data_IF_487441313574
#
_entry.id   IF_487441313574
#
_cell.length_a   1.000
_cell.length_b   1.000
_cell.length_c   1.000
_cell.angle_alpha   90.00
_cell.angle_beta   90.00
_cell.angle_gamma   90.00
#
_symmetry.space_group_name_H-M   'P 1'
#
loop_
_entity.id
_entity.type
_entity.pdbx_description
1 polymer ?
#
# COMPACT_ATOMS: atom_id res chain seq x y z
N UNK A 1 61.21 31.66 -18.03
CA UNK A 1 60.77 29.72 -17.49
C UNK A 1 59.88 30.31 -16.39
N UNK A 2 58.76 29.46 -16.66
CA UNK A 2 58.18 28.63 -17.76
C UNK A 2 56.20 28.57 -17.49
N UNK A 3 56.00 29.56 -18.36
CA UNK A 3 54.35 29.29 -18.87
C UNK A 3 53.70 28.37 -18.70
N UNK A 4 54.41 27.33 -18.53
CA UNK A 4 53.62 25.52 -18.15
C UNK A 4 52.93 24.60 -17.29
N UNK A 5 53.66 25.14 -16.02
CA UNK A 5 53.12 24.71 -14.75
C UNK A 5 51.77 25.31 -14.25
N UNK A 6 50.97 26.06 -14.56
CA UNK A 6 49.11 27.19 -14.22
C UNK A 6 48.60 26.08 -15.00
N UNK A 7 48.29 25.24 -16.05
CA UNK A 7 47.10 24.52 -16.08
C UNK A 7 46.98 22.64 -15.58
N UNK A 8 48.24 22.22 -15.00
CA UNK A 8 47.74 20.98 -14.62
C UNK A 8 47.48 21.42 -12.88
N UNK A 9 47.27 21.27 -12.35
CA UNK A 9 47.49 21.95 -10.71
C UNK A 9 45.82 22.51 -10.37
N UNK A 10 45.16 23.67 -11.00
CA UNK A 10 44.12 23.87 -11.36
C UNK A 10 43.23 22.43 -11.61
N UNK A 11 43.24 22.03 -12.30
CA UNK A 11 42.19 21.01 -13.40
C UNK A 11 42.30 19.70 -12.40
N UNK A 12 43.06 19.01 -11.27
CA UNK A 12 43.05 18.04 -10.21
C UNK A 12 42.27 18.82 -8.74
N UNK A 13 42.18 19.67 -8.73
CA UNK A 13 41.67 20.46 -7.11
C UNK A 13 40.15 20.91 -7.41
N UNK A 14 39.54 20.94 -8.76
CA UNK A 14 38.27 21.23 -8.84
C UNK A 14 37.61 20.11 -9.10
N UNK A 15 37.94 18.79 -9.50
CA UNK A 15 37.49 18.22 -9.75
C UNK A 15 36.98 17.08 -8.42
N UNK A 16 37.88 17.52 -7.01
CA UNK A 16 37.91 16.85 -5.58
C UNK A 16 36.97 17.27 -4.86
N UNK A 17 36.38 18.06 -4.95
CA UNK A 17 35.30 18.39 -3.83
C UNK A 17 33.65 18.77 -4.58
N UNK A 18 33.74 18.46 -5.94
CA UNK A 18 32.40 18.22 -6.08
C UNK A 18 31.81 16.72 -5.26
N UNK A 19 31.75 16.59 -4.59
CA UNK A 19 31.71 15.23 -3.93
C UNK A 19 30.65 15.45 -2.92
N UNK A 20 29.32 14.94 -2.84
CA UNK A 20 28.40 14.22 -1.85
C UNK A 20 27.81 15.06 -1.24
N UNK A 21 26.46 15.87 -2.04
CA UNK A 21 25.50 16.72 -1.97
C UNK A 21 24.79 14.97 -1.00
N UNK A 22 24.16 14.99 0.13
CA UNK A 22 23.02 13.69 0.18
C UNK A 22 21.76 14.51 -0.46
N UNK A 23 21.49 14.29 -1.94
CA UNK A 23 20.25 13.98 -2.12
C UNK A 23 20.14 12.49 -2.10
N UNK A 24 19.20 13.01 -0.81
CA UNK A 24 18.64 11.81 -0.80
C UNK A 24 17.41 11.33 -1.34
N UNK A 25 17.36 10.64 -2.45
CA UNK A 25 16.82 9.73 -3.52
C UNK A 25 15.59 10.28 -2.90
N UNK A 26 14.25 10.55 -3.53
CA UNK A 26 12.94 10.45 -4.05
C UNK A 26 12.73 8.54 -3.54
N UNK A 27 12.76 8.20 -1.72
CA UNK A 27 12.18 7.23 -1.63
C UNK A 27 10.90 6.77 -2.28
N UNK A 28 10.69 6.66 -3.45
CA UNK A 28 8.86 6.58 -3.71
C UNK A 28 9.22 5.64 -5.62
N UNK A 29 9.85 4.61 -5.15
CA UNK A 29 9.52 3.55 -5.78
C UNK A 29 8.13 2.23 -5.36
N UNK A 30 6.96 2.17 -5.72
CA UNK A 30 6.65 2.57 -6.99
C UNK A 30 5.21 3.24 -7.52
N UNK A 31 4.99 4.00 -8.28
CA UNK A 31 3.73 4.74 -8.85
C UNK A 31 3.86 3.56 -10.04
N UNK A 32 2.67 2.40 -10.04
CA UNK A 32 2.22 2.05 -11.18
C UNK A 32 1.63 2.86 -12.30
N UNK A 33 2.71 2.37 -13.16
CA UNK A 33 2.89 3.55 -14.69
C UNK A 33 1.41 3.06 -15.38
N UNK A 34 0.88 2.07 -15.38
CA UNK A 34 0.09 1.14 -15.82
C UNK A 34 -0.91 0.22 -14.87
N UNK A 35 -1.82 -0.02 -14.68
CA UNK A 35 -3.01 -0.51 -14.14
C UNK A 35 -3.57 -1.55 -15.32
N UNK A 36 -3.59 -2.34 -15.22
CA UNK A 36 -4.39 -3.64 -15.54
C UNK A 36 -5.30 -4.34 -14.68
N UNK A 37 -6.32 -3.44 -14.92
CA UNK A 37 -7.77 -3.55 -14.13
C UNK A 37 -8.13 -5.60 -14.25
N UNK A 38 -7.82 -5.82 -15.36
CA UNK A 38 -8.54 -7.48 -15.63
C UNK A 38 -7.91 -8.13 -15.18
N UNK A 39 -6.04 -8.03 -14.78
CA UNK A 39 -5.41 -8.85 -13.86
C UNK A 39 -5.16 -9.01 -12.16
N UNK A 40 -5.81 -7.83 -12.26
CA UNK A 40 -6.04 -7.16 -10.71
C UNK A 40 -7.52 -7.52 -10.08
N UNK A 41 -8.31 -8.26 -10.42
CA UNK A 41 -9.45 -8.79 -10.63
C UNK A 41 -9.33 -9.99 -9.86
N UNK A 42 -10.36 -10.31 -8.81
CA UNK A 42 -10.48 -11.75 -8.55
C UNK A 42 -10.23 -11.82 -6.61
N UNK A 43 -10.19 -12.42 -6.13
CA UNK A 43 -10.30 -12.74 -4.82
C UNK A 43 -8.28 -12.43 -4.17
N UNK A 44 -8.43 -11.70 -3.40
CA UNK A 44 -7.07 -11.74 -2.32
C UNK A 44 -7.11 -11.28 -0.86
N UNK A 45 -6.39 -11.91 -0.30
CA UNK A 45 -6.27 -12.13 1.17
C UNK A 45 -5.22 -11.12 1.72
N UNK A 46 -6.04 -10.40 2.96
CA UNK A 46 -5.21 -8.93 3.55
C UNK A 46 -4.67 -9.50 4.43
N UNK A 47 -3.46 -9.88 4.75
CA UNK A 47 -2.22 -10.61 5.39
C UNK A 47 -1.90 -9.65 5.93
N UNK A 48 -2.14 -7.92 5.93
CA UNK A 48 -1.29 -7.27 6.52
C UNK A 48 -1.61 -5.60 6.47
N UNK A 49 -1.60 -5.01 7.42
CA UNK A 49 -2.71 -3.96 7.98
C UNK A 49 -1.71 -2.62 8.35
N UNK A 50 -1.64 -1.35 7.91
CA UNK A 50 -0.67 -0.62 8.67
C UNK A 50 -1.85 0.52 8.66
N UNK A 51 -2.09 1.71 9.98
CA UNK A 51 -2.54 2.66 9.51
C UNK A 51 -2.19 3.60 10.73
N UNK A 52 -2.58 4.96 10.32
CA UNK A 52 -1.90 6.33 11.30
C UNK A 52 -2.86 5.91 12.34
N UNK A 53 -4.11 5.39 12.61
CA UNK A 53 -4.76 5.58 13.83
C UNK A 53 -4.69 3.69 14.26
N UNK A 54 -3.94 2.86 13.94
CA UNK A 54 -3.58 1.76 14.29
C UNK A 54 -2.65 1.50 15.03
N UNK A 55 -2.96 0.89 16.28
CA UNK A 55 -1.81 0.55 17.15
C UNK A 55 -1.90 -0.68 16.95
N UNK A 56 -0.27 -1.23 17.69
CA UNK A 56 -0.02 -3.54 17.16
C UNK A 56 -1.36 -3.90 18.40
N UNK A 57 -1.78 -3.25 19.36
CA UNK A 57 -2.50 -3.52 20.59
C UNK A 57 -4.28 -3.95 20.22
N UNK A 58 -4.57 -3.40 18.68
CA UNK A 58 -5.43 -3.66 18.15
C UNK A 58 -5.90 -4.63 17.12
N UNK A 59 -4.97 -5.53 17.03
CA UNK A 59 -4.91 -6.88 17.09
C UNK A 59 -5.97 -7.66 16.69
N UNK A 60 -6.95 -7.70 17.78
CA UNK A 60 -7.84 -8.36 18.48
C UNK A 60 -9.55 -7.73 17.48
N UNK A 61 -9.23 -6.54 16.93
CA UNK A 61 -9.93 -5.87 15.83
C UNK A 61 -10.09 -6.27 14.49
N UNK A 62 -8.95 -6.56 14.07
CA UNK A 62 -8.64 -7.16 12.83
C UNK A 62 -8.02 -8.34 12.73
N UNK A 63 -9.39 -9.50 12.90
CA UNK A 63 -9.38 -10.67 12.28
C UNK A 63 -9.47 -10.40 10.78
N UNK A 64 -8.48 -11.62 10.11
CA UNK A 64 -8.37 -11.99 8.93
C UNK A 64 -9.58 -11.60 7.57
N UNK A 65 -9.29 -10.95 6.62
CA UNK A 65 -10.24 -10.49 5.45
C UNK A 65 -9.74 -10.47 4.32
N UNK A 66 -10.59 -11.16 3.69
CA UNK A 66 -10.71 -10.96 1.81
C UNK A 66 -11.25 -9.78 1.24
N UNK A 67 -10.75 -9.59 0.03
CA UNK A 67 -11.11 -8.09 -0.80
C UNK A 67 -11.34 -9.02 -1.89
N UNK A 68 -12.03 -8.81 -2.69
CA UNK A 68 -12.43 -9.25 -4.27
C UNK A 68 -12.73 -8.43 -5.04
N UNK A 69 -12.07 -8.25 -6.10
CA UNK A 69 -12.52 -7.27 -7.42
C UNK A 69 -13.10 -7.64 -8.08
N UNK A 70 -13.60 -7.39 -8.43
CA UNK A 70 -14.84 -7.50 -9.20
C UNK A 70 -15.32 -6.46 -10.50
N UNK A 71 -15.99 -6.39 -11.64
CA UNK A 71 -16.29 -5.25 -12.26
C UNK A 71 -17.82 -5.45 -12.54
N UNK A 72 -18.15 -4.46 -11.51
CA UNK A 72 -20.27 -4.23 -11.74
C UNK A 72 -20.59 -4.05 -13.00
N UNK A 73 -21.97 -4.44 -12.58
CA UNK A 73 -22.89 -4.38 -14.19
C UNK A 73 -22.77 -2.73 -14.80
N UNK A 74 -22.08 -2.19 -13.94
CA UNK A 74 -21.84 -0.65 -14.98
C UNK A 74 -20.71 -0.44 -15.36
N UNK A 75 -19.83 -1.94 -15.86
CA UNK A 75 -18.27 -1.57 -16.07
C UNK A 75 -17.49 -1.29 -14.57
N UNK A 76 -17.91 -0.93 -13.84
CA UNK A 76 -16.95 -0.39 -12.57
C UNK A 76 -16.31 -1.29 -11.80
N UNK A 77 -15.27 -0.94 -11.10
CA UNK A 77 -14.31 -1.87 -10.20
C UNK A 77 -14.89 -1.70 -9.11
N UNK A 78 -15.71 -2.98 -8.69
CA UNK A 78 -15.99 -2.88 -7.31
C UNK A 78 -14.58 -3.62 -6.21
N UNK A 79 -14.45 -3.26 -5.36
CA UNK A 79 -14.12 -4.45 -4.00
C UNK A 79 -15.21 -4.86 -2.82
N UNK A 80 -14.94 -5.94 -2.34
CA UNK A 80 -16.11 -6.64 -2.08
C UNK A 80 -15.76 -7.06 -0.29
N UNK A 81 -15.22 -6.66 0.54
CA UNK A 81 -14.76 -7.20 1.87
C UNK A 81 -14.93 -8.37 2.31
N UNK A 82 -14.81 -9.37 3.13
CA UNK A 82 -15.39 -10.24 3.79
C UNK A 82 -14.45 -10.64 5.05
N UNK A 83 -14.93 -10.34 6.63
CA UNK A 83 -14.11 -10.68 7.74
C UNK A 83 -15.27 -11.43 8.88
N UNK A 84 -14.57 -12.88 8.66
CA UNK A 84 -14.82 -13.80 9.73
C UNK A 84 -14.86 -12.87 11.30
N UNK A 85 -15.97 -12.49 12.44
CA UNK A 85 -15.94 -12.10 13.80
C UNK A 85 -16.44 -13.13 14.47
N UNK A 86 -15.96 -14.03 15.51
CA UNK A 86 -16.75 -15.17 16.27
C UNK A 86 -17.54 -16.14 14.94
N UNK A 87 -18.76 -15.74 15.20
CA UNK A 87 -19.93 -16.35 14.38
C UNK A 87 -20.73 -16.04 13.44
N UNK A 88 -19.89 -14.74 12.99
CA UNK A 88 -20.76 -13.98 12.06
C UNK A 88 -19.80 -13.21 10.83
N UNK A 89 -20.53 -13.74 9.95
CA UNK A 89 -19.36 -12.69 8.53
C UNK A 89 -19.39 -11.12 8.58
N UNK A 90 -18.86 -10.34 8.65
CA UNK A 90 -19.18 -8.99 8.28
C UNK A 90 -18.51 -8.35 7.04
N UNK A 91 -19.40 -8.37 6.31
CA UNK A 91 -19.05 -7.86 4.54
C UNK A 91 -19.54 -6.53 4.52
N UNK A 92 -18.54 -5.26 3.64
CA UNK A 92 -18.87 -4.42 2.89
C UNK A 92 -18.32 -4.55 1.40
N UNK A 93 -18.81 -3.36 0.95
CA UNK A 93 -18.37 -3.54 -0.18
C UNK A 93 -17.73 -1.76 -1.22
N UNK A 94 -17.14 -1.28 -1.79
CA UNK A 94 -17.02 -0.05 -2.44
C UNK A 94 -17.17 0.33 -3.83
N UNK A 95 -17.51 1.12 -4.63
CA UNK A 95 -17.27 0.92 -6.48
C UNK A 95 -15.94 2.07 -6.45
N UNK A 96 -15.11 1.50 -6.51
CA UNK A 96 -13.91 2.10 -6.93
C UNK A 96 -13.82 3.34 -8.39
N UNK A 97 -14.16 4.73 -8.23
CA UNK A 97 -14.24 5.86 -9.17
C UNK A 97 -12.73 5.76 -9.43
N UNK A 98 -12.58 5.79 -10.86
CA UNK A 98 -11.05 5.94 -11.43
C UNK A 98 -10.65 7.14 -11.13
N UNK A 99 -9.52 7.53 -11.49
CA UNK A 99 -8.77 8.74 -11.06
C UNK A 99 -8.25 9.03 -12.30
N UNK A 100 -7.45 9.76 -12.68
CA UNK A 100 -6.86 10.29 -13.69
C UNK A 100 -5.12 9.42 -13.64
N UNK A 101 -5.06 9.16 -12.38
CA UNK A 101 -3.15 8.69 -12.42
C UNK A 101 -3.83 7.18 -12.60
N UNK A 102 -3.13 5.81 -13.20
CA UNK A 102 -3.00 4.49 -13.43
C UNK A 102 -3.02 4.09 -12.03
N UNK A 103 -4.08 2.87 -11.94
CA UNK A 103 -4.28 2.59 -10.24
C UNK A 103 -4.77 3.53 -9.05
N UNK A 104 -4.88 4.43 -9.08
CA UNK A 104 -5.83 5.21 -8.54
C UNK A 104 -7.11 5.38 -8.75
N UNK A 105 -8.13 5.41 -7.24
CA UNK A 105 -9.33 5.46 -7.17
C UNK A 105 -9.62 6.48 -6.13
N UNK A 106 -10.90 6.69 -6.30
CA UNK A 106 -11.66 7.49 -5.57
C UNK A 106 -12.92 6.40 -4.80
N UNK A 107 -13.03 6.37 -3.79
CA UNK A 107 -14.60 6.19 -3.05
C UNK A 107 -15.20 7.49 -2.18
N UNK A 108 -16.55 7.51 -2.55
CA UNK A 108 -17.40 7.86 -1.98
C UNK A 108 -17.35 7.90 -0.39
N UNK A 109 -17.20 8.88 0.65
CA UNK A 109 -17.18 9.32 1.80
C UNK A 109 -19.16 9.01 1.98
N UNK A 110 -19.15 8.51 3.53
CA UNK A 110 -20.79 7.81 3.57
C UNK A 110 -21.09 9.74 3.94
N UNK A 111 -22.53 10.04 3.58
CA UNK A 111 -23.40 11.38 3.60
C UNK A 111 -22.38 12.70 4.46
N UNK A 112 -21.99 13.34 3.17
CA UNK A 112 -21.08 14.78 4.09
C UNK A 112 -19.53 14.29 4.35
N UNK A 113 -19.34 13.19 4.30
CA UNK A 113 -17.90 12.66 4.44
C UNK A 113 -16.65 13.13 3.24
N UNK A 114 -15.55 13.44 3.42
CA UNK A 114 -14.51 13.56 2.48
C UNK A 114 -14.37 12.18 1.76
N UNK A 115 -14.26 11.65 0.64
CA UNK A 115 -14.34 10.92 -0.62
C UNK A 115 -12.47 10.29 0.23
N UNK A 116 -12.36 9.00 0.29
CA UNK A 116 -11.31 8.54 0.65
C UNK A 116 -10.65 8.14 -0.92
N UNK A 117 -8.94 8.02 -1.13
CA UNK A 117 -7.83 8.16 -2.05
C UNK A 117 -8.11 6.85 -1.76
N UNK A 118 -7.48 6.08 -2.88
CA UNK A 118 -7.65 4.42 -3.15
C UNK A 118 -6.09 4.68 -3.79
N UNK A 119 -5.25 4.08 -3.88
CA UNK A 119 -3.82 3.77 -4.75
C UNK A 119 -3.40 2.22 -4.45
N UNK A 120 -3.66 1.47 -5.56
CA UNK A 120 -2.69 0.56 -5.72
C UNK A 120 -1.13 1.11 -6.25
N UNK A 121 -0.21 0.60 -4.71
CA UNK A 121 1.02 1.21 -4.91
C UNK A 121 1.73 0.45 -5.98
N UNK A 122 2.14 -0.64 -5.61
CA UNK A 122 2.85 -1.57 -5.97
C UNK A 122 1.70 -3.18 -6.28
N UNK A 123 1.95 -4.24 -7.34
CA UNK A 123 1.37 -5.26 -7.60
C UNK A 123 2.22 -5.94 -8.36
N UNK A 124 2.51 -7.15 -8.76
CA UNK A 124 2.46 -8.01 -9.70
C UNK A 124 1.38 -9.41 -10.24
N UNK A 125 0.10 -8.38 -9.79
CA UNK A 125 -1.25 -9.15 -10.25
C UNK A 125 -1.16 -10.57 -9.24
N UNK A 126 -0.31 -11.25 -9.43
CA UNK A 126 -0.38 -12.87 -9.25
C UNK A 126 0.35 -13.03 -7.61
N UNK A 127 0.52 -12.60 -7.35
CA UNK A 127 0.94 -12.44 -5.91
C UNK A 127 0.63 -12.00 -4.34
N UNK A 128 1.09 -10.58 -4.89
CA UNK A 128 0.57 -9.33 -3.87
C UNK A 128 0.04 -8.40 -4.39
N UNK A 129 -0.45 -7.40 -3.61
CA UNK A 129 -0.86 -6.04 -3.87
C UNK A 129 -0.44 -5.06 -2.64
N UNK A 130 0.24 -3.65 -2.67
CA UNK A 130 -0.05 -2.83 -1.62
C UNK A 130 -1.28 -1.55 -1.75
N UNK A 131 -1.82 -1.93 -1.36
CA UNK A 131 -3.26 -0.68 -1.28
C UNK A 131 -2.95 0.01 -0.37
N UNK A 132 -2.77 1.67 -0.94
CA UNK A 132 -2.70 2.92 0.00
C UNK A 132 -4.47 3.54 0.19
N UNK A 133 -4.35 3.85 1.38
CA UNK A 133 -5.73 4.35 1.84
C UNK A 133 -5.37 6.41 2.28
N UNK A 134 -5.91 7.00 1.53
CA UNK A 134 -5.80 8.27 2.32
C UNK A 134 -7.65 8.72 2.49
N UNK A 135 -8.14 8.92 3.89
CA UNK A 135 -8.85 9.94 4.14
C UNK A 135 -8.46 11.59 5.15
N UNK A 136 -9.24 11.82 4.43
CA UNK A 136 -9.13 13.66 5.62
C UNK A 136 -10.47 13.45 6.84
N UNK A 137 -10.06 13.16 7.69
CA UNK A 137 -10.94 13.44 8.80
C UNK A 137 -10.98 13.82 10.12
N UNK A 138 -11.48 15.08 10.30
CA UNK A 138 -11.63 16.00 11.49
C UNK A 138 -10.32 16.49 11.54
N UNK A 139 -9.74 17.34 10.55
CA UNK A 139 -8.52 17.73 9.97
C UNK A 139 -7.47 17.42 10.10
N UNK A 140 -7.40 16.06 10.15
CA UNK A 140 -6.33 14.97 9.94
C UNK A 140 -6.50 14.05 9.01
N UNK A 141 -5.27 13.85 8.16
CA UNK A 141 -4.76 13.22 7.04
C UNK A 141 -4.88 11.27 7.90
N UNK A 142 -6.10 10.86 7.91
CA UNK A 142 -5.58 9.25 8.10
C UNK A 142 -5.18 8.49 6.85
N UNK A 143 -3.99 7.71 7.40
CA UNK A 143 -3.29 6.51 6.53
C UNK A 143 -3.72 5.27 6.53
N UNK A 144 -3.67 4.48 5.65
CA UNK A 144 -3.89 3.02 5.67
C UNK A 144 -2.72 2.46 4.51
N UNK A 145 -2.73 1.29 4.66
CA UNK A 145 -1.77 0.56 3.80
C UNK A 145 -2.59 -1.29 3.67
N UNK A 146 -2.81 -1.63 2.97
CA UNK A 146 -3.07 -3.19 3.07
C UNK A 146 -2.21 -3.78 2.54
N UNK A 147 -1.75 -4.80 2.60
CA UNK A 147 -0.87 -5.71 2.07
C UNK A 147 -1.90 -6.99 1.81
N UNK A 148 -2.04 -7.11 0.51
CA UNK A 148 -2.99 -8.10 -0.52
C UNK A 148 -2.19 -9.26 -0.99
N UNK A 149 -2.08 -10.94 -0.73
CA UNK A 149 -1.78 -11.82 -1.31
C UNK A 149 -3.03 -12.74 -1.90
N UNK A 150 -2.50 -13.34 -2.70
CA UNK A 150 -3.51 -14.60 -3.52
C UNK A 150 -3.22 -15.44 -2.46
N UNK A 151 -2.28 -15.70 -2.31
CA UNK A 151 -1.98 -16.70 -1.12
C UNK A 151 -1.77 -16.53 0.33
N UNK A 152 -2.66 -17.18 1.38
CA UNK A 152 -2.25 -17.19 2.98
C UNK A 152 -1.11 -17.05 3.45
N UNK A 153 -0.59 -17.59 2.67
CA UNK A 153 1.43 -17.58 2.69
C UNK A 153 2.04 -16.27 2.67
N UNK A 154 2.24 -15.78 3.53
CA UNK A 154 3.31 -14.82 3.05
C UNK A 154 4.90 -15.21 2.86
N UNK A 155 5.49 -14.35 1.26
CA UNK A 155 6.86 -14.38 1.03
C UNK A 155 7.49 -13.07 2.18
N UNK A 156 8.44 -13.53 2.74
CA UNK A 156 9.61 -12.55 3.36
C UNK A 156 9.60 -11.07 2.40
N UNK A 157 10.26 -11.40 0.87
CA UNK A 157 10.66 -10.15 0.28
C UNK A 157 9.30 -9.33 -0.16
N UNK A 158 8.24 -10.10 0.03
CA UNK A 158 6.62 -8.76 -0.19
C UNK A 158 6.85 -8.44 1.34
N UNK A 159 6.53 -9.14 2.54
CA UNK A 159 6.55 -8.66 3.53
C UNK A 159 7.70 -7.22 3.91
N UNK A 160 8.69 -7.18 3.43
CA UNK A 160 9.85 -6.34 3.70
C UNK A 160 9.11 -5.07 2.71
N UNK A 161 8.53 -5.08 1.29
CA UNK A 161 8.08 -4.10 0.35
C UNK A 161 6.92 -3.46 1.64
N UNK A 162 6.40 -3.79 2.29
CA UNK A 162 5.43 -3.71 3.02
C UNK A 162 5.68 -2.98 4.19
N UNK A 163 7.11 -3.31 4.57
CA UNK A 163 7.50 -2.92 5.63
C UNK A 163 8.06 -1.35 5.90
N UNK A 164 8.68 -1.52 4.26
CA UNK A 164 9.52 -0.32 3.84
C UNK A 164 8.50 0.91 3.23
N UNK A 165 7.23 0.48 2.42
CA UNK A 165 6.26 1.38 2.57
C UNK A 165 5.81 2.26 3.51
N UNK A 166 5.06 1.41 4.12
CA UNK A 166 4.91 2.20 5.71
C UNK A 166 5.61 2.90 6.57
N UNK A 167 6.73 2.76 6.52
CA UNK A 167 8.19 3.53 7.17
C UNK A 167 8.11 4.83 6.35
N UNK A 168 8.28 4.64 4.48
CA UNK A 168 8.48 5.44 3.56
C UNK A 168 7.09 6.78 4.38
N UNK A 169 6.11 6.35 4.75
CA UNK A 169 4.81 6.73 4.59
C UNK A 169 5.10 7.78 6.05
N UNK A 170 6.05 7.84 7.14
CA UNK A 170 6.10 7.87 8.61
C UNK A 170 5.52 7.10 9.78
N UNK A 171 5.01 6.00 9.54
CA UNK A 171 4.41 5.31 10.41
C UNK A 171 5.40 4.35 10.78
N UNK A 172 5.38 3.55 12.01
CA UNK A 172 6.08 2.63 12.79
C UNK A 172 5.64 1.41 12.95
N UNK A 173 6.69 0.41 13.09
CA UNK A 173 6.20 -0.96 13.22
C UNK A 173 5.01 -1.11 14.29
N UNK A 174 5.23 0.36 15.75
CA UNK A 174 3.70 -0.17 16.25
C UNK A 174 2.20 0.03 15.64
N UNK A 175 2.43 0.75 14.24
CA UNK A 175 0.89 0.86 13.53
C UNK A 175 0.75 -0.56 12.36
N UNK A 176 1.71 -1.33 12.30
CA UNK A 176 1.46 -2.43 11.98
C UNK A 176 0.69 -3.01 12.71
N UNK A 177 -0.46 -4.25 11.80
CA UNK A 177 -1.34 -5.11 12.49
C UNK A 177 -1.26 -6.28 11.66
N UNK A 178 -1.09 -7.93 12.15
CA UNK A 178 -0.95 -8.58 11.12
C UNK A 178 -2.50 -9.90 11.63
N UNK A 179 -3.39 -10.18 11.04
CA UNK A 179 -4.19 -10.71 11.46
C UNK A 179 -3.94 -12.58 11.92
N UNK A 180 -4.32 -13.46 12.55
CA UNK A 180 -4.25 -14.27 13.06
C UNK A 180 -4.22 -15.54 11.66
N UNK A 181 -3.28 -15.67 11.35
CA UNK A 181 -3.20 -17.42 9.83
C UNK A 181 -4.07 -18.62 10.44
N UNK A 182 -3.97 -18.29 11.81
CA UNK A 182 -4.78 -19.48 12.30
C UNK A 182 -6.16 -19.96 12.57
N UNK A 183 -6.99 -18.59 11.50
CA UNK A 183 -8.10 -18.08 11.30
C UNK A 183 -8.40 -18.93 9.91
N UNK A 184 -7.78 -18.64 9.31
CA UNK A 184 -7.48 -19.03 7.68
C UNK A 184 -7.77 -20.16 7.30
N UNK A 185 -7.29 -21.78 8.33
CA UNK A 185 -7.67 -23.04 8.11
C UNK A 185 -9.47 -23.03 7.62
N UNK A 186 -9.60 -24.22 6.50
CA UNK A 186 -11.46 -24.05 6.08
C UNK A 186 -11.81 -24.25 7.56
N UNK A 187 -12.39 -23.69 8.08
CA UNK A 187 -13.45 -24.07 9.01
C UNK A 187 -14.94 -23.45 8.14
N UNK A 188 -16.06 -24.49 8.61
CA UNK A 188 -17.53 -24.50 8.07
C UNK A 188 -18.06 -23.09 8.27
N UNK A 189 -17.26 -22.25 9.13
CA UNK A 189 -17.51 -20.98 9.98
C UNK A 189 -16.94 -19.97 9.65
N UNK A 190 -16.12 -19.59 8.50
CA UNK A 190 -15.39 -19.00 7.65
C UNK A 190 -16.02 -18.28 6.77
N UNK A 191 -16.12 -16.92 6.90
CA UNK A 191 -16.09 -16.02 5.09
C UNK A 191 -14.70 -16.76 4.77
#
# INVERSE_FOLDING_TARGET
MGRWCALWLVLTLLDALKGQTPNTKPVAGSVLQSFKEDQFQGEWFVIGLAGSTHRRSDKFLLNSFTATFERNENSRLQVSYAMTRGHRCITWSYVLIPAAQPGRFSVDGASGANPEEVQVYDTDYNVFALMLFRRQSGGQSILRVNLLCRMWIIQTQVLDKFVCLVRALGLSDNNIVFPDLADWSPHPNNC
#
